data_IF_762785668545
#
_entry.id   IF_762785668545
#
_cell.length_a   1.000
_cell.length_b   1.000
_cell.length_c   1.000
_cell.angle_alpha   90.00
_cell.angle_beta   90.00
_cell.angle_gamma   90.00
#
_symmetry.space_group_name_H-M   'P 1'
#
loop_
_entity.id
_entity.type
_entity.pdbx_description
1 polymer ?
#
# COMPACT_ATOMS: atom_id res chain seq x y z
N UNK A 1 -13.32 1.81 16.45
CA UNK A 1 -12.76 1.57 15.07
C UNK A 1 -11.70 2.49 14.96
N UNK A 2 -10.50 1.84 15.38
CA UNK A 2 -9.29 1.69 14.66
C UNK A 2 -8.78 2.23 13.40
N UNK A 3 -8.85 3.32 12.77
CA UNK A 3 -8.58 3.92 11.41
C UNK A 3 -7.82 3.15 10.73
N UNK A 4 -7.53 1.73 9.81
CA UNK A 4 -6.21 1.37 9.38
C UNK A 4 -6.54 2.20 8.18
N UNK A 5 -5.05 2.99 8.91
CA UNK A 5 -4.27 3.76 7.80
C UNK A 5 -3.87 3.40 6.48
N UNK A 6 -4.26 3.38 5.44
CA UNK A 6 -3.70 2.94 4.71
C UNK A 6 -2.97 4.14 3.58
N UNK A 7 -1.72 3.37 3.86
CA UNK A 7 -0.49 4.53 3.02
C UNK A 7 -0.41 4.57 1.63
N UNK A 8 -0.89 5.30 0.51
CA UNK A 8 -0.06 5.13 -0.51
C UNK A 8 1.40 5.55 -0.65
N UNK A 9 2.00 5.08 -1.71
CA UNK A 9 3.27 5.06 -1.71
C UNK A 9 3.65 4.79 -3.01
N UNK A 10 4.36 5.70 -3.88
CA UNK A 10 4.77 5.72 -5.30
C UNK A 10 6.47 5.26 -5.10
N UNK A 11 6.55 3.94 -6.44
CA UNK A 11 8.03 3.54 -6.69
C UNK A 11 7.82 3.31 -7.87
N UNK A 12 8.65 4.28 -8.47
CA UNK A 12 8.89 4.50 -9.91
C UNK A 12 7.50 4.34 -10.61
N UNK A 13 7.09 3.37 -11.38
CA UNK A 13 5.57 3.28 -12.08
C UNK A 13 4.59 2.41 -11.51
N UNK A 14 5.00 1.99 -9.96
CA UNK A 14 3.81 0.99 -9.32
C UNK A 14 3.21 2.47 -8.39
N UNK A 15 2.09 1.98 -7.78
CA UNK A 15 1.36 2.65 -6.36
C UNK A 15 1.33 1.24 -5.96
N UNK A 16 2.17 1.48 -4.29
CA UNK A 16 1.70 0.95 -2.98
C UNK A 16 0.69 0.89 -2.60
N UNK A 17 -0.17 0.01 -1.82
CA UNK A 17 -1.05 0.44 -0.63
C UNK A 17 -0.29 -0.47 0.50
N UNK A 18 -0.12 -0.30 1.42
CA UNK A 18 0.20 -0.56 2.86
C UNK A 18 -0.38 -0.24 4.08
N UNK A 19 0.05 -1.25 5.20
CA UNK A 19 -0.44 -0.97 6.65
C UNK A 19 0.75 -1.28 7.11
N UNK A 20 1.07 -0.16 8.07
CA UNK A 20 1.61 -0.10 9.52
C UNK A 20 1.03 -1.15 10.30
N UNK A 21 1.73 -2.52 11.04
CA UNK A 21 1.83 -3.28 11.81
C UNK A 21 2.24 -2.39 13.35
N UNK A 22 1.63 -1.58 14.12
CA UNK A 22 2.91 -0.84 15.23
C UNK A 22 3.24 -2.20 16.00
N UNK A 23 2.37 -3.31 15.89
CA UNK A 23 2.44 -4.85 17.21
C UNK A 23 3.57 -4.93 16.67
N UNK A 24 3.92 -5.59 15.60
CA UNK A 24 5.29 -6.52 15.06
C UNK A 24 6.51 -5.62 14.50
N UNK A 25 6.45 -4.33 14.15
CA UNK A 25 7.29 -3.11 14.04
C UNK A 25 7.11 -3.41 12.16
N UNK A 26 6.44 -3.96 11.89
CA UNK A 26 6.29 -4.21 10.17
C UNK A 26 5.67 -3.23 9.17
N UNK A 27 5.60 -3.42 8.65
CA UNK A 27 4.72 -2.78 7.27
C UNK A 27 4.14 -4.22 6.12
N UNK A 28 2.84 -4.17 5.93
CA UNK A 28 2.61 -5.28 5.32
C UNK A 28 2.18 -4.44 4.15
N UNK A 29 2.84 -5.19 2.68
CA UNK A 29 1.82 -4.56 1.63
C UNK A 29 0.75 -5.26 1.19
N UNK A 30 -0.47 -4.21 1.01
CA UNK A 30 -1.62 -5.26 0.46
C UNK A 30 -2.00 -5.08 -1.23
N UNK A 31 -1.26 -4.29 -1.92
CA UNK A 31 -1.54 -3.97 -3.23
C UNK A 31 -0.56 -3.81 -3.76
N UNK A 32 -0.23 -4.03 -4.83
CA UNK A 32 0.97 -3.19 -5.79
C UNK A 32 0.10 -2.92 -7.24
N UNK A 33 0.20 -2.14 -7.74
CA UNK A 33 -0.62 -1.63 -9.02
C UNK A 33 0.21 -1.07 -9.64
N UNK A 34 0.33 -1.43 -11.17
CA UNK A 34 1.14 -0.53 -11.95
C UNK A 34 0.87 0.54 -11.95
N UNK A 35 0.95 1.76 -12.87
CA UNK A 35 0.34 2.96 -13.07
C UNK A 35 -0.14 2.92 -14.11
N UNK A 36 0.33 1.54 -15.17
CA UNK A 36 -0.21 1.51 -16.21
C UNK A 36 -1.01 0.01 -16.48
N UNK A 37 -1.97 -0.44 -15.33
CA UNK A 37 -2.71 -1.03 -15.04
C UNK A 37 -3.57 -0.23 -14.53
N UNK A 38 -4.14 0.40 -15.53
CA UNK A 38 -5.55 0.86 -16.04
C UNK A 38 -6.73 -0.12 -16.66
N UNK A 39 -6.67 -1.40 -15.78
CA UNK A 39 -7.93 -2.03 -16.32
C UNK A 39 -9.15 -1.18 -16.85
N UNK A 40 -9.09 -1.48 -18.25
CA UNK A 40 -10.41 -1.15 -19.24
C UNK A 40 -11.39 -1.93 -18.75
#
# INVERSE_FOLDING_TARGET
>A
MKERLEFPLRVGKYRLLFLEDTNNSVYVIITIASKDDTYK
#
